data_IF_544343446421
#
_entry.id   IF_544343446421
#
_cell.length_a   1.000
_cell.length_b   1.000
_cell.length_c   1.000
_cell.angle_alpha   90.00
_cell.angle_beta   90.00
_cell.angle_gamma   90.00
#
_symmetry.space_group_name_H-M   'P 1'
#
loop_
_entity.id
_entity.type
_entity.pdbx_description
1 polymer ?
#
# COMPACT_ATOMS: atom_id res chain seq x y z
N UNK A 1 3.11 7.38 23.47
CA UNK A 1 2.28 7.78 22.02
C UNK A 1 3.69 8.30 20.92
N UNK A 2 3.70 7.68 20.03
CA UNK A 2 5.28 8.47 19.30
C UNK A 2 4.78 9.75 18.56
N UNK A 3 6.30 10.12 18.59
CA UNK A 3 6.12 11.71 18.31
C UNK A 3 5.44 11.42 16.96
N UNK A 4 5.03 12.88 16.63
CA UNK A 4 4.48 13.42 15.55
C UNK A 4 5.81 13.65 14.33
N UNK A 5 5.63 13.89 13.09
CA UNK A 5 6.85 14.48 12.24
C UNK A 5 6.22 15.61 12.61
N UNK A 6 7.50 16.65 12.49
CA UNK A 6 7.38 17.85 11.69
C UNK A 6 7.05 18.20 10.18
N UNK A 7 6.32 18.92 9.44
CA UNK A 7 6.11 18.47 8.00
C UNK A 7 7.27 18.61 6.90
N UNK A 8 7.97 19.13 7.49
CA UNK A 8 9.45 19.40 6.33
C UNK A 8 9.90 17.96 6.63
N UNK A 9 10.45 17.50 7.76
CA UNK A 9 10.89 16.07 7.61
C UNK A 9 9.83 14.65 7.43
N UNK A 10 8.70 14.45 7.48
CA UNK A 10 7.70 14.06 6.61
C UNK A 10 7.52 13.76 5.34
N UNK A 11 8.05 15.31 4.78
CA UNK A 11 8.60 14.96 3.16
C UNK A 11 9.51 14.68 3.15
N UNK A 12 10.49 15.28 3.34
CA UNK A 12 12.02 14.63 3.13
C UNK A 12 12.02 13.29 3.14
N UNK A 13 10.76 12.49 3.98
CA UNK A 13 10.83 10.84 4.15
C UNK A 13 10.36 10.24 2.71
N UNK A 14 8.78 11.00 2.10
CA UNK A 14 7.82 10.70 1.42
C UNK A 14 9.11 11.04 -0.06
N UNK A 15 9.80 12.15 0.18
CA UNK A 15 10.60 12.32 -1.25
C UNK A 15 11.51 11.23 -1.42
N UNK A 16 11.96 10.57 -0.40
CA UNK A 16 13.13 9.30 -0.52
C UNK A 16 12.46 7.94 -0.97
N UNK A 17 10.79 7.85 -0.02
CA UNK A 17 10.53 6.68 -1.02
C UNK A 17 9.57 6.92 -2.71
N UNK A 18 9.86 8.17 -2.81
CA UNK A 18 9.64 8.14 -4.46
C UNK A 18 10.77 8.00 -5.34
N UNK A 19 12.13 8.64 -4.76
CA UNK A 19 13.21 8.17 -5.30
C UNK A 19 13.32 6.86 -5.24
N UNK A 20 13.36 5.97 -4.31
CA UNK A 20 13.20 4.29 -4.41
C UNK A 20 12.21 3.56 -5.19
N UNK A 21 11.18 4.47 -6.21
CA UNK A 21 10.22 3.81 -6.54
C UNK A 21 9.08 3.36 -6.17
N UNK A 22 8.66 3.71 -4.81
CA UNK A 22 7.67 3.10 -4.13
C UNK A 22 6.74 3.88 -3.84
N UNK A 23 6.48 5.22 -4.41
CA UNK A 23 5.48 6.22 -4.93
C UNK A 23 5.81 7.12 -6.08
N UNK A 24 5.00 7.64 -6.73
CA UNK A 24 4.92 8.33 -7.79
C UNK A 24 5.75 9.85 -7.56
N UNK A 25 6.52 9.95 -8.60
CA UNK A 25 6.71 11.65 -8.24
C UNK A 25 5.68 12.77 -8.37
N UNK A 26 4.69 12.46 -9.12
CA UNK A 26 3.51 13.55 -9.23
C UNK A 26 2.90 13.67 -8.17
N UNK A 27 2.88 12.42 -7.50
CA UNK A 27 2.37 12.55 -5.61
C UNK A 27 2.93 13.47 -4.85
N UNK A 28 4.20 13.32 -5.10
CA UNK A 28 5.36 14.03 -4.18
C UNK A 28 5.38 15.35 -4.54
N UNK A 29 5.54 15.73 -5.83
CA UNK A 29 5.21 17.05 -6.20
C UNK A 29 4.00 17.86 -6.07
N UNK A 30 2.70 17.05 -5.83
CA UNK A 30 1.70 17.77 -5.40
C UNK A 30 1.55 17.95 -3.52
N UNK A 31 2.33 17.07 -2.89
CA UNK A 31 2.09 17.29 -2.18
C UNK A 31 2.85 18.28 -1.57
N UNK A 32 3.96 18.80 -2.08
CA UNK A 32 5.04 19.77 -1.67
C UNK A 32 4.67 21.14 -2.30
N UNK A 33 3.86 20.76 -3.79
CA UNK A 33 3.16 22.35 -3.63
C UNK A 33 1.32 22.51 -2.93
N UNK A 34 0.92 21.72 -2.31
CA UNK A 34 -0.33 21.85 -0.86
C UNK A 34 0.90 22.72 0.35
N UNK A 35 1.81 21.68 0.71
CA UNK A 35 2.38 22.72 1.66
C UNK A 35 3.03 23.85 1.57
N UNK A 36 3.33 23.90 0.20
CA UNK A 36 3.94 25.65 -0.28
C UNK A 36 3.48 26.63 0.36
N UNK A 37 3.32 27.81 0.41
CA UNK A 37 2.78 29.13 1.07
C UNK A 37 2.23 29.37 -0.42
N UNK A 38 2.94 29.70 -1.32
CA UNK A 38 2.54 30.12 -2.55
C UNK A 38 2.19 29.29 -3.35
N UNK A 39 1.03 27.72 -3.04
CA UNK A 39 0.42 26.83 -3.85
C UNK A 39 0.91 26.78 -5.46
N UNK A 40 1.90 26.90 -6.04
CA UNK A 40 3.15 26.88 -7.45
C UNK A 40 1.76 25.45 -8.00
N UNK A 41 1.89 25.62 -8.99
CA UNK A 41 1.77 24.55 -9.78
C UNK A 41 2.36 22.67 -9.55
N UNK A 42 2.08 22.11 -9.55
CA UNK A 42 2.44 21.12 -8.92
C UNK A 42 3.96 20.63 -9.95
N UNK A 43 3.67 20.76 -11.30
CA UNK A 43 4.65 20.52 -12.40
C UNK A 43 5.93 21.30 -12.34
N UNK A 44 5.68 22.56 -11.56
CA UNK A 44 6.63 23.48 -11.18
C UNK A 44 7.49 23.46 -9.81
N UNK A 45 6.98 22.25 -9.08
CA UNK A 45 7.70 21.92 -7.88
C UNK A 45 9.19 21.08 -8.07
N UNK A 46 10.08 21.78 -8.13
CA UNK A 46 11.28 21.19 -7.75
C UNK A 46 11.73 20.37 -6.50
N UNK A 47 11.82 19.14 -6.18
CA UNK A 47 11.98 18.60 -5.45
C UNK A 47 13.42 18.10 -4.96
N UNK A 48 13.91 18.64 -3.66
CA UNK A 48 15.43 18.86 -3.12
C UNK A 48 15.29 17.66 -2.86
N UNK A 49 16.53 16.92 -2.53
CA UNK A 49 16.98 15.77 -2.33
C UNK A 49 17.96 15.59 -0.87
N UNK A 50 17.80 16.87 -0.25
CA UNK A 50 18.50 17.19 0.89
C UNK A 50 17.74 16.67 2.21
N UNK A 51 18.75 16.22 3.17
CA UNK A 51 17.64 16.05 4.19
C UNK A 51 18.45 16.97 5.08
N UNK A 52 17.24 17.39 6.02
CA UNK A 52 17.93 18.41 6.96
C UNK A 52 17.33 17.73 8.46
N UNK A 53 16.29 17.27 8.29
CA UNK A 53 15.50 16.76 9.13
C UNK A 53 15.96 15.41 10.27
N UNK A 54 15.49 15.41 11.48
CA UNK A 54 16.04 13.95 12.01
C UNK A 54 14.39 13.14 12.22
N UNK A 55 13.98 11.96 11.65
CA UNK A 55 13.25 11.69 11.88
C UNK A 55 12.86 11.10 13.09
N UNK A 56 11.55 10.72 13.78
CA UNK A 56 11.11 10.13 15.37
C UNK A 56 11.60 9.03 15.48
N UNK A 57 12.48 8.27 16.03
CA UNK A 57 13.25 7.17 16.64
C UNK A 57 12.13 5.85 15.99
N UNK A 58 10.87 5.95 16.99
CA UNK A 58 10.12 4.99 16.49
C UNK A 58 8.49 5.05 15.70
N UNK A 59 9.56 5.94 14.59
CA UNK A 59 8.62 5.79 13.45
C UNK A 59 8.31 4.34 12.81
N UNK A 60 7.20 4.37 12.49
CA UNK A 60 6.50 3.55 11.78
C UNK A 60 6.01 3.66 9.92
N UNK A 61 6.21 5.11 9.86
CA UNK A 61 6.37 5.71 8.72
C UNK A 61 7.23 4.88 7.56
N UNK A 62 6.34 4.91 6.40
CA UNK A 62 7.62 4.39 5.31
C UNK A 62 8.21 2.87 5.33
N UNK A 63 7.40 2.11 6.40
CA UNK A 63 7.26 0.70 6.56
C UNK A 63 5.83 0.19 5.73
N UNK A 64 5.87 0.51 4.16
CA UNK A 64 5.25 -0.13 3.07
C UNK A 64 5.02 -1.76 3.58
N UNK A 65 3.98 -2.12 4.81
CA UNK A 65 3.89 -3.49 4.27
C UNK A 65 3.76 -3.79 3.17
N UNK A 66 4.99 -4.59 3.01
CA UNK A 66 4.98 -5.90 1.32
C UNK A 66 3.83 -6.59 2.11
N UNK A 67 2.48 -6.31 1.17
CA UNK A 67 1.63 -7.21 0.93
C UNK A 67 2.24 -8.56 1.08
N UNK A 68 2.42 -9.46 1.85
CA UNK A 68 3.21 -10.79 2.51
C UNK A 68 2.09 -11.19 0.39
N UNK A 69 3.48 -11.89 0.17
CA UNK A 69 2.94 -12.16 -0.94
C UNK A 69 2.10 -13.03 -0.59
N UNK A 70 0.93 -13.22 -0.78
CA UNK A 70 -0.37 -14.06 -0.69
C UNK A 70 0.25 -15.46 0.33
N UNK A 71 0.13 -15.39 1.41
CA UNK A 71 0.36 -16.72 2.40
C UNK A 71 -0.41 -17.38 2.18
N UNK A 72 0.09 -19.17 1.63
CA UNK A 72 -0.15 -19.86 0.81
C UNK A 72 -1.68 -20.01 1.22
N UNK A 73 -2.59 -19.59 0.14
CA UNK A 73 -4.56 -19.85 0.25
C UNK A 73 -4.56 -21.06 0.52
N UNK A 74 -5.43 -20.94 1.57
CA UNK A 74 -6.07 -21.94 1.91
C UNK A 74 -7.71 -22.17 2.31
N UNK A 75 -8.51 -22.97 1.82
CA UNK A 75 -9.77 -22.47 2.12
C UNK A 75 -10.33 -22.04 3.52
N UNK A 76 -11.19 -20.50 3.64
CA UNK A 76 -11.38 -20.02 5.04
C UNK A 76 -12.44 -20.98 5.26
N UNK A 77 -12.72 -21.82 4.87
CA UNK A 77 -14.02 -22.90 5.84
C UNK A 77 -13.49 -23.87 6.56
N UNK A 78 -12.74 -24.82 5.49
CA UNK A 78 -11.92 -25.94 6.18
C UNK A 78 -10.25 -26.02 6.21
N UNK A 79 -9.47 -24.88 5.67
CA UNK A 79 -8.19 -24.63 5.44
C UNK A 79 -7.73 -26.11 4.76
N UNK A 80 -8.51 -26.44 3.74
CA UNK A 80 -7.82 -27.56 2.69
C UNK A 80 -7.50 -27.20 1.52
N UNK A 81 -6.63 -27.68 0.99
CA UNK A 81 -6.38 -27.74 -0.80
C UNK A 81 -7.46 -27.15 -1.35
N UNK A 82 -6.97 -26.45 -2.61
CA UNK A 82 -7.91 -25.32 -3.16
C UNK A 82 -7.02 -25.77 -5.37
N UNK A 83 -8.38 -25.59 -5.80
CA UNK A 83 -7.68 -25.24 -7.48
C UNK A 83 -8.33 -23.93 -8.07
N UNK A 84 -7.64 -23.33 -9.01
CA UNK A 84 -8.17 -22.30 -9.93
C UNK A 84 -9.23 -22.63 -10.15
N UNK A 85 -10.12 -21.80 -10.71
CA UNK A 85 -11.59 -22.22 -11.39
C UNK A 85 -11.03 -21.52 -12.41
N UNK A 86 -11.58 -20.21 -12.25
CA UNK A 86 -11.68 -18.92 -13.01
C UNK A 86 -10.92 -17.54 -12.98
N UNK A 87 -10.62 -17.04 -14.23
CA UNK A 87 -10.14 -15.97 -13.89
C UNK A 87 -10.94 -14.57 -14.71
N UNK A 88 -11.69 -13.94 -14.33
CA UNK A 88 -12.88 -12.99 -15.04
C UNK A 88 -12.49 -11.34 -14.87
N UNK A 89 -12.34 -10.97 -15.96
CA UNK A 89 -12.33 -8.99 -16.63
C UNK A 89 -13.67 -8.24 -16.25
N UNK A 90 -13.51 -7.52 -15.53
CA UNK A 90 -14.47 -7.03 -14.82
C UNK A 90 -13.82 -5.24 -14.97
N UNK A 91 -14.33 -4.31 -15.78
CA UNK A 91 -14.01 -2.84 -15.52
C UNK A 91 -11.96 -2.72 -15.76
N UNK A 92 -11.23 -3.47 -16.48
CA UNK A 92 -10.01 -3.69 -16.39
C UNK A 92 -9.23 -4.37 -14.86
N UNK A 93 -10.22 -4.65 -14.22
CA UNK A 93 -9.50 -5.77 -13.21
C UNK A 93 -9.41 -7.06 -13.13
N UNK A 94 -8.23 -7.45 -13.16
CA UNK A 94 -8.68 -9.39 -13.08
C UNK A 94 -8.87 -10.02 -11.77
N UNK A 95 -9.63 -10.62 -11.55
CA UNK A 95 -10.61 -11.56 -10.46
C UNK A 95 -10.21 -13.06 -10.48
N UNK A 96 -10.27 -13.68 -9.75
CA UNK A 96 -9.75 -15.01 -9.73
C UNK A 96 -10.38 -15.98 -8.41
N UNK A 97 -11.34 -16.58 -9.18
CA UNK A 97 -12.11 -17.61 -8.17
C UNK A 97 -11.40 -19.08 -7.60
N UNK A 98 -11.34 -19.42 -6.66
CA UNK A 98 -10.74 -20.47 -5.71
C UNK A 98 -11.90 -21.98 -5.79
N UNK A 99 -12.05 -22.70 -5.71
CA UNK A 99 -12.52 -24.28 -5.18
C UNK A 99 -12.19 -24.94 -3.85
N UNK A 100 -12.42 -25.27 -2.99
CA UNK A 100 -11.87 -26.16 -2.31
C UNK A 100 -12.01 -27.48 -2.66
N UNK A 101 -11.30 -28.25 -2.23
CA UNK A 101 -11.34 -29.37 -2.86
C UNK A 101 -12.01 -30.60 -1.47
N UNK A 102 -12.32 -29.85 -0.71
CA UNK A 102 -12.30 -30.99 1.08
C UNK A 102 -14.00 -30.46 1.09
N UNK A 103 -14.55 -29.10 1.01
CA UNK A 103 -15.26 -28.41 1.12
C UNK A 103 -16.35 -27.91 0.23
N UNK A 104 -16.14 -27.77 -1.42
CA UNK A 104 -16.06 -27.36 -2.35
C UNK A 104 -16.91 -26.18 -2.18
N UNK A 105 -16.68 -25.01 -1.83
CA UNK A 105 -16.98 -23.68 -1.05
C UNK A 105 -16.08 -23.13 -2.29
N UNK A 106 -16.40 -22.01 -2.48
CA UNK A 106 -15.98 -21.07 -3.47
C UNK A 106 -15.54 -19.84 -2.77
N UNK A 107 -14.23 -18.91 -3.06
CA UNK A 107 -13.60 -18.26 -2.52
C UNK A 107 -12.59 -17.37 -3.56
N UNK A 108 -12.82 -16.09 -3.40
CA UNK A 108 -11.70 -15.51 -4.09
C UNK A 108 -10.68 -14.54 -2.98
N UNK A 109 -9.73 -13.54 -3.70
CA UNK A 109 -8.73 -13.12 -3.08
C UNK A 109 -9.07 -11.82 -2.14
N UNK A 110 -9.89 -11.58 -2.52
CA UNK A 110 -10.80 -9.85 -1.95
C UNK A 110 -11.58 -10.66 -0.57
N UNK A 111 -12.18 -11.93 -0.50
CA UNK A 111 -12.49 -12.31 0.59
C UNK A 111 -11.67 -12.74 1.83
N UNK A 112 -10.13 -13.13 1.65
CA UNK A 112 -9.59 -13.48 2.45
C UNK A 112 -8.79 -12.09 2.88
N UNK A 113 -9.06 -10.99 2.43
CA UNK A 113 -8.02 -9.84 2.37
C UNK A 113 -9.42 -9.37 3.47
N UNK A 114 -10.87 -9.33 3.19
CA UNK A 114 -11.84 -8.25 3.95
C UNK A 114 -11.62 -9.16 5.21
N UNK A 115 -11.71 -10.34 5.75
CA UNK A 115 -11.52 -11.47 6.85
C UNK A 115 -10.42 -10.66 7.85
N UNK A 116 -9.95 -10.98 7.27
CA UNK A 116 -8.52 -9.81 8.11
C UNK A 116 -8.49 -8.80 8.87
N UNK A 117 -9.53 -8.05 8.01
CA UNK A 117 -9.43 -6.47 8.41
C UNK A 117 -10.23 -6.47 9.62
N UNK A 118 -11.53 -7.55 9.70
CA UNK A 118 -12.27 -7.78 11.05
C UNK A 118 -12.11 -8.28 12.25
N UNK A 119 -10.25 -8.24 11.92
CA UNK A 119 -9.49 -9.07 13.35
C UNK A 119 -9.07 -8.04 13.85
N UNK A 120 -8.99 -6.68 13.88
CA UNK A 120 -8.03 -6.02 14.14
C UNK A 120 -8.98 -4.83 15.29
#
# INVERSE_FOLDING_TARGET
RPTPYDNRTALEEIIEMAQGGKLSLEVVQTLVSHNRKDRPHFRECKVSTEKRGTPPADSLYGVIVKRDMVKEITCPNCHGSWIKRKTYKKEDVEYISYECRSCGKEFDKDYLLYKKMDEY
#
